data_IF_149745670770
#
_entry.id   IF_149745670770
#
_cell.length_a   1.000
_cell.length_b   1.000
_cell.length_c   1.000
_cell.angle_alpha   90.00
_cell.angle_beta   90.00
_cell.angle_gamma   90.00
#
_symmetry.space_group_name_H-M   'P 1'
#
loop_
_entity.id
_entity.type
_entity.pdbx_description
1 polymer ?
#
# COMPACT_ATOMS: atom_id res chain seq x y z
N UNK A 1 40.68 2.58 19.45
CA UNK A 1 39.74 1.50 19.56
C UNK A 1 38.42 2.31 19.60
N UNK A 2 37.55 1.21 18.85
CA UNK A 2 36.33 1.94 18.04
C UNK A 2 35.04 1.49 18.75
N UNK A 3 34.18 2.32 18.98
CA UNK A 3 32.40 2.04 19.78
C UNK A 3 31.57 1.46 18.55
N UNK A 4 31.25 0.05 18.41
CA UNK A 4 30.58 -0.31 18.00
C UNK A 4 29.19 0.06 17.56
N UNK A 5 28.76 0.17 16.24
CA UNK A 5 27.73 0.57 15.63
C UNK A 5 26.49 -0.82 15.60
N UNK A 6 25.84 -0.40 16.33
CA UNK A 6 24.78 -1.63 16.42
C UNK A 6 23.93 -1.63 15.33
N UNK A 7 24.19 -1.99 13.96
CA UNK A 7 23.61 -2.23 12.89
C UNK A 7 22.13 -3.45 13.31
N UNK A 8 20.80 -2.44 13.58
CA UNK A 8 19.87 -2.83 13.30
C UNK A 8 19.26 -3.67 11.91
N UNK A 9 18.91 -5.24 12.11
CA UNK A 9 18.53 -5.70 10.53
C UNK A 9 17.12 -5.24 10.31
N UNK A 10 16.92 -4.81 9.38
CA UNK A 10 15.66 -4.38 8.46
C UNK A 10 14.67 -5.78 8.18
N UNK A 11 14.00 -5.76 8.69
CA UNK A 11 13.14 -6.63 8.74
C UNK A 11 11.64 -6.62 7.68
N UNK A 12 12.43 -6.33 6.07
CA UNK A 12 11.05 -6.26 5.93
C UNK A 12 10.08 -8.01 5.84
N UNK A 13 9.32 -8.34 6.31
CA UNK A 13 8.26 -9.61 6.59
C UNK A 13 6.73 -9.31 5.59
N UNK A 14 7.04 -9.63 4.37
CA UNK A 14 6.14 -10.13 3.57
C UNK A 14 5.80 -11.90 3.12
N UNK A 15 5.33 -12.20 4.33
CA UNK A 15 5.04 -13.61 4.07
C UNK A 15 3.97 -14.18 3.76
N UNK A 16 3.45 -13.97 2.41
CA UNK A 16 2.42 -14.59 2.22
C UNK A 16 2.38 -16.12 2.25
N UNK A 17 1.52 -16.70 3.03
CA UNK A 17 1.67 -17.90 2.54
C UNK A 17 0.32 -18.33 2.12
N UNK A 18 0.53 -18.92 1.10
CA UNK A 18 -0.85 -19.46 0.37
C UNK A 18 -0.95 -20.76 0.87
N UNK A 19 -1.36 -21.60 1.65
CA UNK A 19 -2.14 -22.94 1.83
C UNK A 19 -3.24 -23.20 0.44
N UNK A 20 -2.17 -23.74 -0.56
CA UNK A 20 -2.60 -25.08 -1.41
C UNK A 20 -3.44 -26.15 -0.38
N UNK A 21 -4.59 -26.23 -0.62
CA UNK A 21 -5.12 -27.87 0.12
C UNK A 21 -5.21 -28.69 -1.62
N UNK A 22 -4.80 -29.76 -1.53
CA UNK A 22 -4.77 -30.55 -2.77
C UNK A 22 -6.33 -31.21 -2.44
N UNK A 23 -7.71 -31.49 -2.86
CA UNK A 23 -8.19 -32.92 -2.75
C UNK A 23 -9.11 -32.91 -4.10
N UNK A 24 -9.28 -33.86 -4.46
CA UNK A 24 -9.34 -34.43 -5.64
C UNK A 24 -10.53 -35.68 -5.78
N UNK A 25 -11.32 -34.98 -6.75
CA UNK A 25 -12.47 -35.61 -7.48
C UNK A 25 -13.75 -36.67 -6.67
N UNK A 26 -14.69 -36.44 -6.85
CA UNK A 26 -16.08 -37.25 -7.11
C UNK A 26 -17.35 -36.74 -7.22
N UNK A 27 -17.82 -37.46 -8.43
CA UNK A 27 -18.69 -37.30 -9.33
C UNK A 27 -20.11 -37.19 -8.83
N UNK A 28 -21.07 -36.39 -9.30
CA UNK A 28 -22.17 -36.22 -8.37
C UNK A 28 -23.26 -35.28 -8.52
N UNK A 29 -24.07 -35.30 -10.02
CA UNK A 29 -25.36 -35.11 -10.28
C UNK A 29 -26.18 -34.18 -9.53
N UNK A 30 -25.91 -32.72 -10.63
CA UNK A 30 -27.25 -31.72 -10.68
C UNK A 30 -27.78 -30.98 -9.59
N UNK A 31 -27.83 -29.82 -9.24
CA UNK A 31 -28.76 -29.02 -8.88
C UNK A 31 -28.65 -27.68 -9.81
N UNK A 32 -29.24 -27.24 -11.30
CA UNK A 32 -29.81 -26.46 -11.70
C UNK A 32 -30.48 -25.50 -10.71
N UNK A 33 -29.07 -24.62 -10.48
CA UNK A 33 -29.32 -22.81 -10.14
C UNK A 33 -29.34 -21.72 -11.21
N UNK A 34 -30.36 -21.37 -11.87
CA UNK A 34 -30.62 -20.70 -12.80
C UNK A 34 -29.26 -18.96 -12.46
N UNK A 35 -28.33 -19.18 -12.18
CA UNK A 35 -27.12 -18.12 -12.16
C UNK A 35 -27.15 -17.37 -13.24
N UNK A 36 -28.62 -16.42 -13.85
CA UNK A 36 -27.93 -14.83 -14.15
C UNK A 36 -26.46 -14.69 -14.45
N UNK A 37 -25.74 -14.96 -15.79
CA UNK A 37 -24.64 -14.61 -16.02
C UNK A 37 -24.60 -13.44 -15.28
N UNK A 38 -23.69 -13.47 -14.57
CA UNK A 38 -22.48 -12.37 -13.88
C UNK A 38 -22.13 -11.83 -14.65
N UNK A 39 -22.25 -11.03 -15.59
CA UNK A 39 -21.89 -10.14 -16.49
C UNK A 39 -20.78 -9.36 -15.52
N UNK A 40 -19.32 -9.38 -15.73
CA UNK A 40 -18.33 -9.26 -14.95
C UNK A 40 -18.48 -7.49 -15.09
N UNK A 41 -19.26 -7.00 -13.64
CA UNK A 41 -18.74 -5.76 -13.62
C UNK A 41 -17.63 -5.03 -13.72
N UNK A 42 -17.09 -4.65 -14.62
CA UNK A 42 -15.53 -3.96 -15.01
C UNK A 42 -15.86 -2.55 -13.62
N UNK A 43 -15.65 -2.84 -12.62
CA UNK A 43 -15.22 -2.35 -11.32
C UNK A 43 -14.27 -1.23 -11.25
N UNK A 44 -14.46 0.25 -11.87
CA UNK A 44 -13.84 0.73 -12.20
C UNK A 44 -12.73 1.02 -11.18
N UNK A 45 -11.21 0.66 -11.85
CA UNK A 45 -10.57 0.49 -10.18
C UNK A 45 -10.50 2.24 -9.73
N UNK A 46 -10.76 2.44 -8.68
CA UNK A 46 -10.15 3.74 -8.08
C UNK A 46 -9.17 4.02 -7.64
N UNK A 47 -8.62 5.06 -7.90
CA UNK A 47 -7.28 5.46 -8.25
C UNK A 47 -6.49 5.59 -6.99
N UNK A 48 -5.84 4.92 -5.98
CA UNK A 48 -4.83 4.85 -5.29
C UNK A 48 -4.83 6.82 -4.70
N UNK A 49 -5.64 6.99 -3.88
CA UNK A 49 -5.44 8.66 -3.31
C UNK A 49 -3.94 8.89 -2.35
N UNK A 50 -3.21 9.64 -2.94
CA UNK A 50 -1.68 9.49 -1.80
C UNK A 50 -2.05 11.25 -0.83
N UNK A 51 -2.27 10.43 0.61
CA UNK A 51 -2.30 11.80 1.51
C UNK A 51 -0.54 12.36 1.99
N UNK A 52 -0.86 13.41 2.35
CA UNK A 52 0.10 13.90 3.03
C UNK A 52 0.66 13.74 4.36
N UNK A 53 1.83 12.87 4.97
CA UNK A 53 1.94 12.28 6.01
C UNK A 53 1.94 13.37 7.23
N UNK A 54 1.64 14.50 7.26
CA UNK A 54 1.59 16.03 7.63
C UNK A 54 0.55 16.52 8.03
N UNK A 55 -0.38 16.43 7.05
CA UNK A 55 -1.85 17.60 7.52
C UNK A 55 -2.33 16.56 7.04
N UNK A 56 -2.47 15.50 6.95
CA UNK A 56 -3.59 13.99 6.42
C UNK A 56 -4.20 14.14 5.31
N UNK A 57 -4.24 15.29 4.55
CA UNK A 57 -4.73 15.72 3.08
C UNK A 57 -4.48 15.07 1.99
N UNK A 58 -5.26 15.19 1.07
CA UNK A 58 -4.54 14.92 -0.50
C UNK A 58 -3.54 15.56 -0.89
N UNK A 59 -2.53 14.71 -1.55
CA UNK A 59 -1.27 15.47 -1.86
C UNK A 59 -1.69 16.31 -3.37
N UNK A 60 -1.86 17.08 -3.05
CA UNK A 60 -2.09 18.66 -3.40
C UNK A 60 -0.17 18.98 -3.85
N UNK A 61 0.15 19.35 -5.09
CA UNK A 61 1.64 19.37 -5.90
C UNK A 61 2.74 18.86 -4.69
N UNK A 62 2.64 17.61 -4.97
CA UNK A 62 3.59 16.81 -4.41
C UNK A 62 5.03 17.05 -4.49
N UNK A 63 5.69 17.23 -3.51
CA UNK A 63 7.08 17.57 -2.75
C UNK A 63 7.74 16.29 -2.75
N UNK A 64 9.44 16.32 -3.01
CA UNK A 64 10.08 15.49 -2.40
C UNK A 64 11.47 15.63 -2.13
N UNK A 65 11.82 15.38 -0.63
CA UNK A 65 12.96 15.45 -0.28
C UNK A 65 14.11 14.59 -0.62
N UNK A 66 15.30 14.86 -1.07
CA UNK A 66 16.63 14.12 -1.01
C UNK A 66 16.52 12.91 -0.92
N UNK A 67 15.81 12.36 0.32
CA UNK A 67 16.15 11.14 1.25
C UNK A 67 14.91 10.20 0.52
N UNK A 68 13.91 11.18 -0.25
CA UNK A 68 12.95 10.48 -0.63
C UNK A 68 11.42 10.66 -0.05
N UNK A 69 11.14 11.20 1.39
CA UNK A 69 9.92 11.32 1.56
C UNK A 69 9.24 12.51 0.71
N UNK A 70 7.84 12.04 0.67
CA UNK A 70 7.09 13.30 0.16
C UNK A 70 5.66 13.92 0.80
N UNK A 71 5.17 15.07 0.60
CA UNK A 71 4.68 15.78 1.24
C UNK A 71 3.61 16.89 0.38
N UNK A 72 2.81 17.85 0.84
CA UNK A 72 2.10 18.69 0.04
C UNK A 72 3.28 20.01 -0.17
N UNK A 73 2.72 20.57 -0.77
CA UNK A 73 3.91 21.80 -0.78
C UNK A 73 3.85 22.40 0.36
N UNK A 74 2.61 22.94 0.68
CA UNK A 74 2.70 23.85 2.08
C UNK A 74 3.05 22.89 3.08
N UNK A 75 3.13 22.30 3.37
CA UNK A 75 3.69 21.54 4.33
C UNK A 75 5.35 21.27 4.29
N UNK A 76 6.04 21.04 3.36
CA UNK A 76 7.24 21.39 3.08
C UNK A 76 7.66 22.61 3.60
N UNK A 77 6.98 23.95 2.80
CA UNK A 77 6.94 25.18 2.78
C UNK A 77 7.39 25.32 4.25
N UNK A 78 6.05 25.28 5.25
CA UNK A 78 6.25 25.93 6.55
C UNK A 78 7.28 24.68 7.26
N UNK A 79 7.76 24.16 7.21
CA UNK A 79 9.00 22.69 7.76
C UNK A 79 10.20 23.56 7.64
N UNK A 80 10.33 24.47 6.54
CA UNK A 80 11.12 24.36 6.38
C UNK A 80 11.55 26.08 6.48
N UNK A 81 11.05 26.99 6.86
CA UNK A 81 10.40 27.82 7.15
C UNK A 81 10.39 27.88 9.19
N UNK A 82 9.97 26.94 9.53
CA UNK A 82 9.84 26.35 11.01
C UNK A 82 11.67 26.18 11.46
N UNK A 83 12.35 25.78 10.10
CA UNK A 83 14.16 25.34 10.52
C UNK A 83 14.72 26.67 10.68
N UNK A 84 14.19 27.43 10.22
CA UNK A 84 15.50 28.86 10.08
C UNK A 84 15.34 29.28 11.34
N UNK A 85 16.38 29.28 12.34
CA UNK A 85 16.63 29.51 13.78
C UNK A 85 18.21 30.23 13.15
#
# INVERSE_FOLDING_TARGET
MNPTHHDRPRACNNNLVIDTVDTAATNGLLLMVMQKPRVPVKEARKEPKFSCPVCMNELVDASSTICGHIFCQNCIEASIQAQSK
#
